data_IF_428706004779
#
_entry.id   IF_428706004779
#
_cell.length_a   1.000
_cell.length_b   1.000
_cell.length_c   1.000
_cell.angle_alpha   90.00
_cell.angle_beta   90.00
_cell.angle_gamma   90.00
#
_symmetry.space_group_name_H-M   'P 1'
#
loop_
_entity.id
_entity.type
_entity.pdbx_description
1 polymer ?
#
# COMPACT_ATOMS: atom_id res chain seq x y z
N UNK A 1 21.11 37.45 6.72
CA UNK A 1 20.61 36.07 5.71
C UNK A 1 20.93 34.73 6.96
N UNK A 2 20.30 34.38 7.79
CA UNK A 2 20.26 33.65 8.76
C UNK A 2 20.51 32.01 8.35
N UNK A 3 21.57 31.36 8.73
CA UNK A 3 21.71 30.04 8.32
C UNK A 3 21.21 29.00 7.70
N UNK A 4 19.40 29.13 8.85
CA UNK A 4 18.39 28.43 8.45
C UNK A 4 17.64 28.57 6.89
N UNK A 5 17.97 29.90 6.28
CA UNK A 5 17.38 30.37 5.39
C UNK A 5 17.81 29.23 3.85
N UNK A 6 19.87 29.21 4.37
CA UNK A 6 20.59 28.43 3.31
C UNK A 6 20.53 26.96 3.42
N UNK A 7 20.14 26.41 4.16
CA UNK A 7 19.64 25.06 4.74
C UNK A 7 18.43 24.38 4.13
N UNK A 8 16.99 25.24 4.10
CA UNK A 8 16.24 24.92 3.70
C UNK A 8 15.69 25.16 2.22
N UNK A 9 16.90 26.23 1.65
CA UNK A 9 17.38 26.27 0.11
C UNK A 9 17.60 25.14 -0.70
N UNK A 10 18.71 24.59 0.24
CA UNK A 10 19.45 22.65 -0.45
C UNK A 10 18.76 21.58 0.20
N UNK A 11 17.86 21.88 0.92
CA UNK A 11 16.82 21.01 1.71
C UNK A 11 15.95 20.09 0.61
N UNK A 12 16.02 19.04 0.57
CA UNK A 12 14.98 18.45 -0.35
C UNK A 12 14.29 17.38 0.45
N UNK A 13 13.38 18.23 0.43
CA UNK A 13 12.11 17.38 1.66
C UNK A 13 11.38 16.19 1.06
N UNK A 14 11.47 15.79 -0.45
CA UNK A 14 10.99 14.95 -1.21
C UNK A 14 11.97 13.75 -1.14
N UNK A 15 12.95 13.85 -0.14
CA UNK A 15 14.06 12.90 0.64
C UNK A 15 14.39 12.53 1.76
N UNK A 16 13.74 13.64 2.38
CA UNK A 16 14.46 13.89 3.99
C UNK A 16 13.40 14.19 4.99
N UNK A 17 13.26 13.90 6.09
CA UNK A 17 11.74 13.75 7.21
C UNK A 17 11.15 12.52 7.22
N UNK A 18 9.87 12.47 6.93
CA UNK A 18 9.07 11.27 6.65
C UNK A 18 9.23 10.51 5.31
N UNK A 19 9.90 11.23 4.08
CA UNK A 19 10.38 10.76 3.34
C UNK A 19 11.58 9.97 3.34
N UNK A 20 12.46 10.19 4.29
CA UNK A 20 14.05 9.58 4.63
C UNK A 20 14.19 7.78 4.31
N UNK A 21 14.66 7.54 3.37
CA UNK A 21 15.24 5.65 3.44
C UNK A 21 15.63 5.20 4.32
N UNK A 22 15.93 4.77 5.69
CA UNK A 22 16.69 4.38 6.64
C UNK A 22 17.92 3.37 6.10
N UNK A 23 17.63 2.45 5.31
CA UNK A 23 18.54 1.47 4.45
C UNK A 23 19.28 2.86 3.51
N UNK A 24 18.79 3.17 2.67
CA UNK A 24 19.59 4.06 2.18
C UNK A 24 20.87 4.89 2.90
N UNK A 25 20.34 5.93 4.00
CA UNK A 25 20.93 6.33 4.64
C UNK A 25 22.09 5.99 5.11
N UNK A 26 21.90 4.41 6.11
CA UNK A 26 22.76 3.77 6.50
C UNK A 26 24.06 3.18 5.36
N UNK A 27 23.26 2.94 3.84
CA UNK A 27 24.73 3.02 3.03
C UNK A 27 25.03 4.05 2.84
N UNK A 28 24.73 5.13 2.54
CA UNK A 28 25.40 6.55 1.95
C UNK A 28 26.24 7.01 2.97
N UNK A 29 25.97 6.60 4.29
CA UNK A 29 26.99 6.91 5.63
C UNK A 29 28.05 5.98 6.08
N UNK A 30 28.33 4.53 5.06
CA UNK A 30 28.91 3.73 5.11
C UNK A 30 30.18 4.43 4.04
N UNK A 31 29.35 4.22 2.49
CA UNK A 31 30.06 5.16 1.98
C UNK A 31 30.72 6.31 2.27
N UNK A 32 30.18 7.07 2.64
CA UNK A 32 30.67 8.32 3.28
C UNK A 32 31.73 7.86 4.46
N UNK A 33 32.02 6.88 5.07
CA UNK A 33 33.25 7.02 5.95
C UNK A 33 34.05 6.02 5.23
N UNK A 34 33.83 5.14 4.43
CA UNK A 34 34.85 4.71 3.67
C UNK A 34 35.63 5.90 2.62
N UNK A 35 34.58 6.87 1.98
CA UNK A 35 35.71 7.56 1.24
C UNK A 35 36.64 8.54 1.82
N UNK A 36 35.84 8.86 3.17
CA UNK A 36 36.63 10.00 4.04
C UNK A 36 37.97 9.07 4.84
N UNK A 37 38.05 7.61 4.85
CA UNK A 37 38.90 6.80 5.33
C UNK A 37 40.48 7.07 4.60
N UNK A 38 39.81 6.99 3.31
CA UNK A 38 40.70 7.03 1.72
C UNK A 38 41.25 7.79 1.97
N UNK A 39 40.37 9.48 1.65
CA UNK A 39 41.27 10.74 1.56
C UNK A 39 42.06 11.12 2.91
N UNK A 40 41.84 9.91 4.30
CA UNK A 40 42.90 10.48 5.43
C UNK A 40 44.06 9.69 5.21
N UNK A 41 44.47 8.72 4.24
CA UNK A 41 45.49 8.39 3.49
C UNK A 41 46.44 9.66 3.23
N UNK A 42 45.48 10.67 2.46
CA UNK A 42 46.71 11.97 2.08
C UNK A 42 46.75 12.53 3.13
N UNK A 43 45.75 12.85 4.01
CA UNK A 43 46.22 14.08 5.08
C UNK A 43 44.81 13.53 6.05
N UNK A 44 45.38 13.44 7.31
CA UNK A 44 44.51 12.92 8.54
C UNK A 44 43.14 13.78 8.64
N UNK A 45 43.36 15.01 8.97
CA UNK A 45 42.28 16.19 9.05
C UNK A 45 41.33 16.08 8.10
N UNK A 46 41.66 15.32 6.83
CA UNK A 46 40.23 15.33 5.78
C UNK A 46 39.28 14.12 5.86
N UNK A 47 39.37 13.58 6.86
CA UNK A 47 38.79 12.53 7.38
C UNK A 47 37.89 13.44 7.95
N UNK A 48 37.94 13.80 8.99
CA UNK A 48 36.57 14.84 9.86
C UNK A 48 36.13 15.52 8.83
N UNK A 49 36.65 16.34 8.39
CA UNK A 49 36.67 17.68 7.77
C UNK A 49 35.38 17.23 5.95
N UNK A 50 36.02 15.70 5.29
CA UNK A 50 34.60 15.25 4.52
C UNK A 50 34.22 14.46 4.68
N UNK A 51 33.94 14.29 5.86
CA UNK A 51 33.21 13.18 6.72
C UNK A 51 31.76 14.05 6.73
N UNK A 52 31.91 14.99 7.63
CA UNK A 52 30.99 16.22 8.51
C UNK A 52 30.61 16.84 7.35
N UNK A 53 30.92 16.71 5.70
CA UNK A 53 30.63 17.67 4.77
C UNK A 53 29.22 16.36 3.90
N UNK A 54 29.65 14.80 4.00
CA UNK A 54 29.15 14.10 3.39
C UNK A 54 28.05 13.93 4.41
N UNK A 55 28.34 14.01 5.24
CA UNK A 55 26.67 13.49 6.39
C UNK A 55 25.73 15.14 6.45
N UNK A 56 26.61 16.48 6.06
CA UNK A 56 25.57 17.53 5.77
C UNK A 56 25.01 16.93 4.82
N UNK A 57 25.31 16.58 3.68
CA UNK A 57 25.14 16.55 1.98
C UNK A 57 23.51 15.38 2.57
N UNK A 58 24.10 14.40 3.21
CA UNK A 58 23.02 13.08 3.75
C UNK A 58 21.51 13.55 4.23
N UNK A 59 22.02 14.72 5.13
CA UNK A 59 21.00 15.09 6.29
C UNK A 59 20.36 15.79 5.59
N UNK A 60 21.36 16.93 4.74
CA UNK A 60 20.35 18.16 3.75
C UNK A 60 19.35 17.40 2.65
N UNK A 61 20.16 16.44 1.60
CA UNK A 61 19.82 15.93 0.63
C UNK A 61 18.73 14.18 0.51
N UNK A 62 19.63 13.65 1.74
CA UNK A 62 18.80 12.48 1.81
C UNK A 62 19.98 11.09 1.30
N UNK A 63 20.61 12.04 0.37
CA UNK A 63 21.57 10.98 -0.64
C UNK A 63 23.25 11.81 -0.71
N UNK A 64 24.18 10.79 -0.55
CA UNK A 64 25.84 11.75 -0.52
C UNK A 64 26.14 11.94 -2.04
N UNK A 65 25.46 11.10 -3.03
CA UNK A 65 26.36 11.56 -4.54
C UNK A 65 24.70 12.03 -5.27
N UNK A 66 25.28 13.41 -6.06
CA UNK A 66 23.97 14.00 -6.87
C UNK A 66 23.44 12.89 -7.94
N UNK A 67 22.12 12.64 -8.08
CA UNK A 67 21.36 11.87 -8.68
C UNK A 67 21.38 10.79 -8.55
N UNK A 68 21.64 9.96 -7.62
CA UNK A 68 21.42 8.58 -7.07
C UNK A 68 20.54 8.45 -7.31
N UNK A 69 18.65 8.74 -6.65
CA UNK A 69 17.38 8.33 -6.88
C UNK A 69 17.36 8.26 -8.09
N UNK A 70 17.69 9.38 -9.19
CA UNK A 70 17.47 9.15 -10.43
C UNK A 70 17.90 7.94 -11.09
N UNK A 71 19.08 7.68 -10.51
CA UNK A 71 20.21 6.68 -11.66
C UNK A 71 19.57 5.37 -10.96
N UNK A 72 19.00 5.30 -9.63
CA UNK A 72 18.71 3.41 -9.05
C UNK A 72 18.00 3.71 -9.71
N UNK A 73 16.95 4.52 -9.89
CA UNK A 73 15.72 4.18 -10.66
C UNK A 73 15.71 3.94 -11.79
N UNK A 74 16.44 4.21 -13.01
CA UNK A 74 16.31 3.84 -14.18
C UNK A 74 17.48 2.57 -14.58
N UNK A 75 17.98 2.32 -13.48
CA UNK A 75 19.69 1.19 -13.88
C UNK A 75 20.11 0.19 -13.28
N UNK A 76 19.40 0.29 -11.41
CA UNK A 76 19.30 -0.64 -10.92
C UNK A 76 18.66 -1.50 -10.71
N UNK A 77 18.66 -3.24 -10.64
CA UNK A 77 17.53 -4.31 -10.95
C UNK A 77 16.65 -3.91 -9.49
N UNK A 78 15.23 -4.63 -9.91
CA UNK A 78 14.50 -4.12 -8.92
C UNK A 78 14.48 -5.21 -8.24
N UNK A 79 15.12 -6.20 -7.97
CA UNK A 79 15.13 -7.77 -6.81
C UNK A 79 16.27 -6.89 -5.76
N UNK A 80 17.21 -5.77 -5.92
CA UNK A 80 18.03 -5.31 -5.07
C UNK A 80 17.76 -3.96 -5.01
N UNK A 81 16.24 -3.30 -5.01
CA UNK A 81 16.10 -2.02 -4.73
C UNK A 81 14.41 -2.45 -3.75
N UNK A 82 14.06 -3.43 -3.79
CA UNK A 82 12.94 -4.03 -3.06
C UNK A 82 13.82 -4.51 -1.45
N UNK A 83 14.84 -4.62 -0.92
CA UNK A 83 15.76 -4.32 0.22
C UNK A 83 15.71 -2.61 0.64
N UNK A 84 15.20 -1.99 0.35
CA UNK A 84 15.32 -0.67 0.53
C UNK A 84 13.76 0.22 0.43
N UNK A 85 13.43 -0.35 0.13
CA UNK A 85 11.30 0.05 0.46
C UNK A 85 11.28 0.10 1.85
N UNK A 86 10.34 1.33 2.20
CA UNK A 86 9.87 1.71 3.46
C UNK A 86 8.39 1.07 3.66
N UNK A 87 8.04 0.28 3.05
CA UNK A 87 6.72 -0.14 3.42
C UNK A 87 6.92 -1.63 3.91
N UNK A 88 6.39 -1.12 5.46
CA UNK A 88 6.27 -2.21 6.49
C UNK A 88 6.40 -3.49 6.09
N UNK A 89 7.15 -4.18 6.04
CA UNK A 89 7.23 -6.30 6.01
C UNK A 89 5.99 -6.47 6.07
N UNK A 90 5.19 -7.42 5.75
CA UNK A 90 4.56 -8.57 5.86
C UNK A 90 4.50 -8.81 7.49
N UNK A 91 5.97 -8.97 7.81
CA UNK A 91 6.15 -9.93 8.64
C UNK A 91 6.28 -8.21 10.18
N UNK A 92 6.16 -7.00 9.59
CA UNK A 92 5.74 -6.69 10.70
C UNK A 92 4.12 -5.72 11.25
N UNK A 93 3.22 -6.87 10.22
CA UNK A 93 1.72 -6.17 9.93
C UNK A 93 1.21 -7.77 10.31
N UNK A 94 1.46 -8.46 10.44
CA UNK A 94 1.02 -9.74 11.18
C UNK A 94 -0.01 -10.66 10.13
N UNK A 95 -0.28 -9.84 8.81
CA UNK A 95 -1.08 -10.28 7.53
C UNK A 95 0.06 -10.72 6.42
N UNK A 96 -0.43 -12.41 6.53
CA UNK A 96 0.03 -12.81 5.41
C UNK A 96 -0.37 -12.17 4.03
N UNK A 97 -0.06 -11.87 3.14
CA UNK A 97 -0.42 -11.13 2.02
C UNK A 97 -0.48 -12.32 1.21
N UNK A 98 -1.05 -13.66 1.19
CA UNK A 98 -1.37 -14.52 0.01
C UNK A 98 -2.66 -14.14 -0.72
N UNK A 99 -2.42 -13.17 -1.70
CA UNK A 99 -3.37 -12.96 -3.03
C UNK A 99 -2.31 -13.21 -3.57
N UNK A 100 -2.19 -14.50 -3.68
CA UNK A 100 -1.51 -15.20 -5.24
C UNK A 100 -2.39 -15.49 -6.08
N UNK A 101 -2.48 -14.83 -7.28
CA UNK A 101 -2.87 -15.56 -8.19
C UNK A 101 -1.83 -16.21 -8.92
N UNK A 102 -1.62 -17.20 -8.14
CA UNK A 102 -0.77 -18.39 -8.62
C UNK A 102 -0.31 -19.22 -7.21
N UNK A 103 -0.45 -20.63 -7.83
CA UNK A 103 -0.69 -21.78 -7.10
C UNK A 103 0.57 -21.82 -5.94
N UNK A 104 0.66 -22.37 -4.54
CA UNK A 104 1.63 -22.54 -3.56
C UNK A 104 1.11 -23.54 -2.68
N UNK A 105 0.42 -24.50 -2.33
CA UNK A 105 0.26 -25.58 -1.41
C UNK A 105 -0.03 -25.37 -0.15
N UNK A 106 -0.82 -24.83 0.11
CA UNK A 106 -2.02 -24.78 0.93
C UNK A 106 -3.34 -25.20 0.72
N UNK A 107 -4.49 -25.83 0.95
CA UNK A 107 -6.09 -25.52 -0.05
C UNK A 107 -6.17 -24.15 -0.12
N UNK A 108 -6.27 -23.82 -1.39
CA UNK A 108 -6.20 -22.44 -1.73
C UNK A 108 -7.68 -22.11 -1.12
N UNK A 109 -7.83 -20.83 -1.03
CA UNK A 109 -9.04 -20.27 -0.38
C UNK A 109 -9.65 -20.13 -1.17
N UNK A 110 -10.96 -20.49 -2.18
CA UNK A 110 -11.20 -20.16 -3.36
C UNK A 110 -12.08 -18.84 -3.28
N UNK A 111 -11.34 -17.65 -3.96
CA UNK A 111 -12.47 -16.72 -3.53
C UNK A 111 -13.50 -16.56 -4.38
N UNK A 112 -13.46 -16.90 -5.65
CA UNK A 112 -14.15 -17.01 -6.77
C UNK A 112 -15.44 -17.95 -6.65
N UNK A 113 -14.97 -19.00 -5.82
CA UNK A 113 -16.05 -20.25 -5.60
C UNK A 113 -16.74 -19.87 -4.19
N UNK A 114 -16.59 -18.84 -3.49
CA UNK A 114 -17.24 -18.99 -2.29
C UNK A 114 -18.12 -17.46 -2.44
N UNK A 115 -17.55 -16.46 -3.40
CA UNK A 115 -18.46 -15.69 -4.13
C UNK A 115 -20.06 -15.87 -4.70
N UNK A 116 -19.56 -16.70 -5.16
CA UNK A 116 -20.64 -17.17 -6.06
C UNK A 116 -21.72 -18.31 -5.25
N UNK A 117 -20.72 -18.77 -4.13
CA UNK A 117 -21.68 -19.48 -3.18
C UNK A 117 -22.80 -18.43 -2.44
N UNK A 118 -22.01 -17.58 -1.77
CA UNK A 118 -22.84 -16.32 -1.49
C UNK A 118 -23.62 -15.58 -2.36
N UNK A 119 -23.81 -16.19 -3.74
CA UNK A 119 -24.75 -15.19 -4.83
C UNK A 119 -24.39 -14.08 -4.56
N UNK A 120 -22.69 -13.93 -4.51
CA UNK A 120 -22.37 -12.72 -4.84
C UNK A 120 -21.71 -12.35 -6.89
N UNK A 121 -21.20 -13.39 -6.69
CA UNK A 121 -20.87 -13.47 -8.38
C UNK A 121 -21.99 -14.39 -9.12
N UNK A 122 -21.97 -13.98 -10.32
CA UNK A 122 -22.28 -15.23 -10.99
C UNK A 122 -21.53 -15.49 -12.64
N UNK A 123 -21.54 -16.53 -13.70
CA UNK A 123 -21.36 -15.95 -15.30
C UNK A 123 -22.00 -15.24 -15.84
N UNK A 124 -21.36 -14.17 -16.34
CA UNK A 124 -21.51 -13.23 -17.52
C UNK A 124 -22.25 -14.17 -18.35
N UNK A 125 -22.89 -13.77 -18.92
CA UNK A 125 -24.17 -13.85 -20.08
C UNK A 125 -23.31 -14.12 -21.72
N UNK A 126 -22.59 -12.64 -22.39
CA UNK A 126 -22.09 -12.63 -23.14
C UNK A 126 -19.79 -13.22 -23.10
N UNK A 127 -19.27 -12.93 -21.79
CA UNK A 127 -17.84 -13.25 -21.95
C UNK A 127 -17.65 -14.44 -20.57
N UNK A 128 -16.59 -15.15 -21.20
CA UNK A 128 -16.16 -15.89 -19.79
C UNK A 128 -15.63 -15.41 -18.79
N UNK A 129 -16.30 -14.49 -18.01
CA UNK A 129 -15.88 -13.90 -17.07
C UNK A 129 -16.96 -14.24 -15.43
N UNK A 130 -16.78 -13.68 -14.70
CA UNK A 130 -17.84 -13.38 -13.71
C UNK A 130 -18.25 -12.18 -13.39
N UNK A 131 -19.34 -11.70 -13.07
CA UNK A 131 -20.23 -10.83 -13.11
C UNK A 131 -20.67 -10.48 -12.03
N UNK A 132 -21.28 -9.35 -11.41
CA UNK A 132 -22.21 -9.00 -9.86
C UNK A 132 -23.60 -9.66 -10.16
N UNK A 133 -24.44 -10.50 -9.00
CA UNK A 133 -25.62 -10.85 -9.41
C UNK A 133 -25.90 -9.89 -8.79
N UNK A 134 -27.16 -8.71 -9.72
CA UNK A 134 -28.31 -7.89 -9.34
C UNK A 134 -28.92 -7.51 -8.17
N UNK A 135 -28.91 -8.66 -7.28
CA UNK A 135 -29.77 -8.50 -6.19
C UNK A 135 -28.12 -7.59 -5.02
N UNK A 136 -27.14 -8.86 -5.32
CA UNK A 136 -25.79 -8.69 -4.38
C UNK A 136 -25.47 -7.09 -4.69
N UNK A 137 -25.42 -6.62 -6.05
CA UNK A 137 -24.96 -5.25 -6.42
C UNK A 137 -25.82 -4.59 -6.06
N UNK A 138 -27.06 -4.56 -6.05
CA UNK A 138 -27.63 -3.46 -5.25
C UNK A 138 -27.58 -3.49 -3.90
N UNK A 139 -27.58 -4.28 -2.70
CA UNK A 139 -27.33 -4.29 -1.75
C UNK A 139 -26.00 -4.18 -1.40
N UNK A 140 -24.89 -4.27 -1.78
CA UNK A 140 -23.48 -4.16 -1.61
C UNK A 140 -23.81 -2.52 -1.33
N UNK A 141 -24.15 -1.89 -3.08
CA UNK A 141 -24.26 -0.13 -3.37
C UNK A 141 -24.46 0.23 -2.04
N UNK A 142 -25.75 -0.44 -1.30
CA UNK A 142 -26.54 0.40 -0.59
C UNK A 142 -25.85 0.03 0.99
N UNK A 143 -25.15 -0.71 1.23
CA UNK A 143 -24.10 -0.88 2.29
C UNK A 143 -22.86 0.12 2.36
N UNK A 144 -22.29 0.24 1.24
CA UNK A 144 -21.84 1.42 0.74
C UNK A 144 -21.86 2.59 0.96
N UNK A 145 -23.12 3.44 0.91
CA UNK A 145 -23.87 3.89 1.16
C UNK A 145 -24.46 4.28 2.62
N UNK A 146 -24.37 3.23 3.69
CA UNK A 146 -24.59 3.35 5.04
C UNK A 146 -23.11 3.48 5.52
N UNK A 147 -22.32 3.42 4.74
CA UNK A 147 -20.47 2.68 5.56
C UNK A 147 -20.03 3.97 5.78
N UNK A 148 -20.06 5.01 7.00
CA UNK A 148 -19.46 6.16 7.26
C UNK A 148 -18.18 5.59 7.91
N UNK A 149 -17.48 6.42 8.47
CA UNK A 149 -16.38 6.57 9.31
C UNK A 149 -17.11 6.05 10.83
N UNK A 150 -17.64 6.09 11.25
CA UNK A 150 -18.25 5.70 12.40
C UNK A 150 -18.93 4.06 12.25
N UNK A 151 -19.12 3.50 11.19
CA UNK A 151 -19.61 2.60 11.14
C UNK A 151 -18.74 1.38 10.77
N UNK A 152 -17.61 2.08 10.08
CA UNK A 152 -16.55 1.60 9.64
C UNK A 152 -15.35 1.31 11.26
N UNK A 153 -15.55 2.35 11.92
CA UNK A 153 -14.68 2.13 13.43
C UNK A 153 -15.52 1.14 14.07
N UNK A 154 -17.08 1.11 14.22
CA UNK A 154 -17.69 0.11 15.03
C UNK A 154 -17.83 -1.62 14.44
N UNK A 155 -17.46 -1.46 13.31
CA UNK A 155 -17.14 -2.87 12.08
C UNK A 155 -15.92 -3.38 12.77
N UNK A 156 -14.77 -2.78 12.14
CA UNK A 156 -13.54 -2.85 13.35
C UNK A 156 -13.28 -3.38 14.58
N UNK A 157 -14.15 -2.68 15.32
CA UNK A 157 -14.11 -2.87 16.72
C UNK A 157 -14.73 -4.25 17.23
N UNK A 158 -15.59 -4.35 16.35
CA UNK A 158 -16.42 -5.73 16.72
C UNK A 158 -15.66 -6.87 16.39
N UNK A 159 -14.82 -6.99 15.06
CA UNK A 159 -14.10 -7.28 14.43
C UNK A 159 -12.54 -7.87 15.34
N UNK A 160 -12.34 -6.79 15.93
CA UNK A 160 -10.84 -6.98 16.57
C UNK A 160 -11.41 -7.29 18.14
N UNK A 161 -12.47 -7.02 18.18
CA UNK A 161 -12.89 -7.19 19.69
C UNK A 161 -12.65 -6.44 20.29
N UNK A 162 -12.57 -5.37 20.45
CA UNK A 162 -12.02 -4.29 21.24
C UNK A 162 -13.60 -3.03 21.39
N UNK A 163 -12.34 -2.12 21.86
CA UNK A 163 -13.78 -0.70 22.27
C UNK A 163 -13.84 -0.16 20.97
N UNK A 164 -14.57 0.81 20.70
CA UNK A 164 -15.14 1.60 19.17
C UNK A 164 -13.96 2.82 19.08
N UNK A 165 -14.18 3.51 20.35
CA UNK A 165 -13.16 4.33 20.80
C UNK A 165 -11.42 3.95 20.73
N UNK A 166 -11.32 2.90 20.75
CA UNK A 166 -9.61 2.47 20.34
C UNK A 166 -9.32 2.75 19.02
N UNK A 167 -10.46 2.53 18.14
CA UNK A 167 -10.17 2.05 16.69
C UNK A 167 -9.88 4.05 15.94
N UNK A 168 -8.49 3.97 15.49
CA UNK A 168 -8.12 5.35 14.64
C UNK A 168 -8.01 5.16 13.48
N UNK A 169 -8.43 6.19 12.56
CA UNK A 169 -8.57 6.42 11.32
C UNK A 169 -7.51 6.86 10.66
N UNK A 170 -6.53 6.82 9.89
CA UNK A 170 -6.03 7.92 9.49
C UNK A 170 -5.39 7.53 7.81
N UNK A 171 -5.80 8.99 6.82
CA UNK A 171 -4.53 9.09 6.02
C UNK A 171 -3.70 9.39 5.71
N UNK A 172 -2.54 8.82 5.32
CA UNK A 172 -1.13 9.03 4.81
C UNK A 172 -0.61 8.91 3.56
N UNK A 173 0.60 9.14 2.73
CA UNK A 173 0.69 10.11 1.87
C UNK A 173 0.11 8.85 0.86
N UNK A 174 0.43 7.33 1.27
CA UNK A 174 -0.07 6.61 -0.55
C UNK A 174 -0.81 5.53 0.18
N UNK A 175 -1.77 5.67 1.23
CA UNK A 175 -2.26 4.82 2.36
C UNK A 175 -3.32 5.35 3.10
N UNK A 176 -4.51 4.51 3.34
CA UNK A 176 -5.04 4.59 4.49
C UNK A 176 -4.87 3.84 5.55
N UNK A 177 -5.36 3.79 6.48
CA UNK A 177 -4.62 2.55 7.61
C UNK A 177 -5.59 2.81 8.94
N UNK A 178 -6.09 1.52 9.59
CA UNK A 178 -6.84 1.45 10.74
C UNK A 178 -5.51 1.36 11.88
N UNK A 179 -5.93 2.00 12.77
CA UNK A 179 -5.01 1.90 14.30
C UNK A 179 -6.04 1.44 15.54
N UNK A 180 -5.55 0.44 16.59
CA UNK A 180 -5.46 0.24 17.62
C UNK A 180 -4.62 0.72 18.90
N UNK A 181 -4.50 1.64 19.52
CA UNK A 181 -4.02 2.40 20.77
C UNK A 181 -2.70 2.54 20.02
N UNK A 182 -2.17 2.89 18.92
CA UNK A 182 -1.42 3.08 17.78
C UNK A 182 -0.59 2.26 16.69
N UNK A 183 -1.08 0.53 17.47
CA UNK A 183 -0.70 -0.06 16.63
C UNK A 183 -1.56 -0.86 15.34
N UNK A 184 -0.77 -0.39 14.27
CA UNK A 184 -2.03 -0.30 13.05
C UNK A 184 -2.44 -1.64 12.76
N UNK A 185 -3.79 -2.36 12.57
CA UNK A 185 -4.11 -3.28 12.53
C UNK A 185 -4.83 -3.63 11.58
N UNK A 186 -4.74 -2.66 9.90
CA UNK A 186 -5.22 -3.23 8.94
C UNK A 186 -4.57 -1.30 7.86
N UNK A 187 -4.53 -1.79 6.66
CA UNK A 187 -4.45 -1.28 5.32
C UNK A 187 -5.11 -1.11 4.67
N UNK A 188 -4.85 0.18 3.47
CA UNK A 188 -5.75 0.10 2.36
C UNK A 188 -5.22 1.10 1.75
N UNK A 189 -5.76 1.03 0.09
CA UNK A 189 -4.97 1.62 -0.76
C UNK A 189 -5.75 2.97 -0.84
N UNK A 190 -6.83 3.36 -0.35
CA UNK A 190 -7.49 5.13 0.07
C UNK A 190 -8.49 4.09 1.17
N UNK A 191 -9.16 5.88 1.73
CA UNK A 191 -10.90 5.29 2.63
C UNK A 191 -11.72 4.43 1.90
N UNK A 192 -11.98 5.16 0.49
CA UNK A 192 -12.77 4.59 -0.69
C UNK A 192 -12.76 2.88 -0.32
N UNK A 193 -11.49 2.38 -0.52
CA UNK A 193 -11.03 1.12 -0.46
C UNK A 193 -11.55 0.43 0.88
N UNK A 194 -11.36 1.38 2.19
CA UNK A 194 -11.78 0.46 3.17
C UNK A 194 -13.63 0.81 3.63
N UNK A 195 -14.01 1.68 2.99
CA UNK A 195 -15.57 1.92 3.06
C UNK A 195 -16.20 0.22 2.38
N UNK A 196 -15.40 0.18 1.00
CA UNK A 196 -16.32 -0.28 0.09
C UNK A 196 -15.89 -2.10 0.90
N UNK A 197 -14.60 -2.30 1.97
CA UNK A 197 -14.71 -4.18 2.48
C UNK A 197 -15.24 -4.18 3.60
N UNK A 198 -15.17 -2.80 4.50
CA UNK A 198 -16.51 -2.82 5.16
C UNK A 198 -17.94 -3.76 4.88
N UNK A 199 -18.03 -2.48 3.52
CA UNK A 199 -19.18 -2.99 3.09
C UNK A 199 -19.88 -4.08 2.57
N UNK A 200 -18.42 -4.61 2.31
CA UNK A 200 -18.74 -6.42 1.65
C UNK A 200 -18.51 -6.90 3.13
N UNK A 201 -18.42 -6.98 3.61
CA UNK A 201 -18.25 -7.58 5.40
C UNK A 201 -19.42 -7.81 5.92
N UNK A 202 -20.37 -6.68 5.82
CA UNK A 202 -21.26 -6.69 5.94
C UNK A 202 -22.74 -7.67 5.02
N UNK A 203 -22.62 -7.38 3.97
CA UNK A 203 -23.00 -7.64 2.56
C UNK A 203 -23.20 -8.99 2.57
N UNK A 204 -22.28 -9.85 2.70
CA UNK A 204 -21.61 -10.97 2.71
C UNK A 204 -22.09 -11.78 4.22
N UNK A 205 -21.97 -11.03 5.25
CA UNK A 205 -22.37 -11.61 6.78
C UNK A 205 -23.75 -12.94 6.35
N UNK A 206 -25.14 -12.25 6.05
CA UNK A 206 -26.31 -12.62 5.62
C UNK A 206 -26.27 -13.88 5.04
N UNK A 207 -24.97 -14.13 3.98
CA UNK A 207 -25.25 -14.73 2.62
C UNK A 207 -24.47 -16.04 2.54
N UNK A 208 -23.33 -16.04 3.60
CA UNK A 208 -22.63 -17.09 4.13
C UNK A 208 -23.22 -17.93 5.61
N UNK A 209 -23.22 -19.12 5.42
CA UNK A 209 -23.76 -19.95 6.99
C UNK A 209 -21.89 -19.87 7.40
N UNK A 210 -22.16 -19.89 8.62
CA UNK A 210 -20.64 -19.58 9.45
C UNK A 210 -20.11 -18.47 9.22
N UNK A 211 -19.94 -17.27 8.80
CA UNK A 211 -19.29 -16.21 8.62
C UNK A 211 -18.47 -16.09 9.76
N UNK A 212 -18.87 -16.41 11.13
CA UNK A 212 -18.15 -15.93 11.58
C UNK A 212 -16.95 -16.78 12.36
N UNK A 213 -16.98 -18.17 11.39
CA UNK A 213 -15.82 -19.18 11.03
C UNK A 213 -14.87 -18.53 10.25
N UNK A 214 -15.06 -17.36 9.12
CA UNK A 214 -14.09 -16.83 8.77
C UNK A 214 -12.95 -16.16 9.18
N UNK A 215 -11.92 -16.33 8.91
CA UNK A 215 -10.41 -15.45 9.37
C UNK A 215 -10.27 -14.37 8.50
N UNK A 216 -9.69 -13.31 9.23
CA UNK A 216 -9.69 -11.99 9.00
C UNK A 216 -8.85 -12.14 7.34
N UNK A 217 -8.37 -13.02 7.33
CA UNK A 217 -7.23 -13.02 5.62
C UNK A 217 -8.60 -13.49 4.95
N UNK A 218 -9.40 -14.43 5.07
CA UNK A 218 -10.11 -14.85 4.16
C UNK A 218 -11.36 -13.89 3.64
N UNK A 219 -11.83 -13.16 5.05
CA UNK A 219 -12.98 -11.73 4.87
C UNK A 219 -12.29 -10.58 4.01
N UNK A 220 -10.80 -10.43 4.19
CA UNK A 220 -9.86 -9.28 3.51
C UNK A 220 -9.78 -9.81 2.08
N UNK A 221 -9.52 -11.43 1.77
CA UNK A 221 -9.97 -11.86 0.40
C UNK A 221 -10.85 -11.75 -0.59
N UNK A 222 -12.27 -11.78 0.08
CA UNK A 222 -13.38 -11.72 -0.27
C UNK A 222 -13.74 -10.37 -0.33
N UNK A 223 -13.09 -9.16 0.63
CA UNK A 223 -13.42 -8.23 0.36
C UNK A 223 -12.84 -7.33 -0.95
N UNK A 224 -11.50 -7.54 -1.05
CA UNK A 224 -10.53 -7.43 -2.27
C UNK A 224 -10.73 -7.43 -3.23
N UNK A 225 -11.27 -8.94 -3.38
CA UNK A 225 -11.73 -9.68 -4.73
C UNK A 225 -13.07 -9.09 -5.06
N UNK A 226 -14.14 -8.43 -4.39
CA UNK A 226 -14.92 -7.48 -4.93
C UNK A 226 -14.64 -6.34 -5.22
N UNK A 227 -13.73 -5.59 -5.04
CA UNK A 227 -13.15 -4.48 -5.25
C UNK A 227 -13.03 -4.09 -7.07
N UNK A 228 -12.97 -5.53 -7.43
CA UNK A 228 -13.02 -4.68 -9.00
C UNK A 228 -13.87 -4.62 -9.93
N UNK A 229 -15.04 -5.47 -9.38
CA UNK A 229 -16.49 -4.86 -9.73
C UNK A 229 -16.93 -3.66 -9.56
N UNK A 230 -16.72 -2.83 -8.69
CA UNK A 230 -16.90 -1.30 -8.60
C UNK A 230 -16.88 -0.40 -9.69
N UNK A 231 -18.23 -0.37 -9.91
CA UNK A 231 -18.29 1.41 -11.31
C UNK A 231 -18.13 2.18 -10.56
N UNK A 232 -18.88 2.75 -9.40
CA UNK A 232 -19.24 3.74 -8.29
C UNK A 232 -18.41 3.77 -7.26
N UNK A 233 -17.68 4.73 -7.23
CA UNK A 233 -16.59 5.53 -5.88
C UNK A 233 -17.33 5.75 -4.74
N UNK A 234 -17.25 5.15 -3.49
CA UNK A 234 -17.99 4.50 -2.37
C UNK A 234 -17.48 6.01 -2.00
N UNK A 235 -16.80 6.86 -2.07
CA UNK A 235 -16.18 8.38 -0.99
C UNK A 235 -16.89 8.94 -1.55
N UNK A 236 -17.35 9.03 -3.18
CA UNK A 236 -17.99 10.34 -3.63
C UNK A 236 -18.60 10.40 -5.08
N UNK A 237 -18.95 8.68 -5.23
CA UNK A 237 -20.20 8.39 -6.32
C UNK A 237 -19.67 8.16 -7.37
N UNK A 238 -18.61 9.18 -7.89
CA UNK A 238 -17.78 9.14 -9.01
C UNK A 238 -17.22 7.74 -9.51
N UNK A 239 -17.19 7.94 -11.18
CA UNK A 239 -16.92 6.65 -11.68
C UNK A 239 -15.99 6.03 -11.67
N UNK A 240 -15.42 5.21 -11.80
CA UNK A 240 -14.61 3.93 -11.72
C UNK A 240 -13.92 3.58 -12.69
N UNK A 241 -12.51 3.77 -13.11
CA UNK A 241 -11.53 3.33 -14.45
C UNK A 241 -10.43 2.35 -14.17
N UNK A 242 -10.02 1.57 -14.77
CA UNK A 242 -8.64 0.17 -14.98
C UNK A 242 -7.87 1.77 -15.61
N UNK A 243 -6.77 1.59 -15.18
CA UNK A 243 -5.91 2.39 -15.68
C UNK A 243 -4.48 1.74 -15.55
N UNK A 244 -3.41 1.79 -15.96
CA UNK A 244 -1.90 1.64 -15.93
C UNK A 244 -1.11 2.85 -15.21
N UNK A 245 -0.41 2.98 -14.37
CA UNK A 245 -0.04 3.80 -13.47
C UNK A 245 1.31 3.73 -13.40
N UNK A 246 2.38 4.37 -13.39
CA UNK A 246 3.70 4.61 -12.56
C UNK A 246 4.19 4.55 -11.06
N UNK A 247 3.88 3.59 -10.01
CA UNK A 247 4.12 3.97 -9.12
C UNK A 247 5.80 4.04 -8.47
N UNK A 248 5.86 5.17 -7.47
CA UNK A 248 7.25 5.48 -7.47
C UNK A 248 7.36 5.36 -5.44
N UNK A 249 8.80 4.78 -5.53
CA UNK A 249 9.11 4.99 -3.89
C UNK A 249 10.47 6.00 -4.18
N UNK A 250 11.16 6.04 -2.90
CA UNK A 250 12.30 7.18 -2.72
C UNK A 250 13.49 6.65 -3.60
N UNK A 251 13.41 5.17 -4.27
CA UNK A 251 14.61 4.69 -5.27
C UNK A 251 13.96 3.93 -5.89
N UNK A 252 13.12 3.37 -6.50
CA UNK A 252 12.43 2.54 -7.02
C UNK A 252 11.46 3.49 -8.21
N UNK A 253 10.80 3.22 -9.23
CA UNK A 253 9.89 3.01 -10.14
C UNK A 253 9.52 1.75 -10.59
N UNK A 254 7.54 1.44 -10.76
CA UNK A 254 7.38 0.02 -11.33
C UNK A 254 5.89 0.47 -12.29
N UNK A 255 5.64 -0.18 -12.94
CA UNK A 255 4.16 0.06 -13.32
C UNK A 255 2.98 -1.14 -12.31
N UNK A 256 2.15 -0.11 -12.34
CA UNK A 256 1.11 -0.87 -11.62
C UNK A 256 -0.42 -1.03 -12.17
N UNK A 257 -1.26 -1.43 -12.44
CA UNK A 257 -2.64 -1.67 -12.79
C UNK A 257 -3.38 -1.42 -11.52
N UNK A 258 -4.01 -0.04 -11.72
CA UNK A 258 -4.84 0.80 -11.14
C UNK A 258 -6.29 0.63 -11.45
N UNK A 259 -7.24 0.81 -10.18
CA UNK A 259 -8.74 0.79 -10.55
C UNK A 259 -8.50 2.28 -9.74
N UNK A 260 -9.13 2.97 -10.28
CA UNK A 260 -9.54 4.53 -9.59
C UNK A 260 -10.72 5.20 -9.84
N UNK A 261 -11.22 5.82 -8.37
CA UNK A 261 -12.16 7.38 -9.53
C UNK A 261 -11.61 8.41 -10.03
N UNK A 262 -12.07 8.84 -11.03
CA UNK A 262 -11.93 9.87 -12.15
C UNK A 262 -12.04 10.94 -10.97
N UNK A 263 -13.04 11.46 -10.61
CA UNK A 263 -13.31 12.46 -10.07
C UNK A 263 -12.49 13.09 -8.85
N UNK A 264 -12.38 12.09 -7.96
CA UNK A 264 -11.81 12.30 -6.40
C UNK A 264 -10.23 11.61 -6.39
N UNK A 265 -10.00 10.76 -7.26
CA UNK A 265 -8.81 10.07 -7.29
C UNK A 265 -8.85 8.68 -6.51
N UNK A 266 -9.68 8.59 -5.72
CA UNK A 266 -9.83 7.46 -4.63
C UNK A 266 -8.82 6.00 -4.94
N UNK A 267 -7.97 5.39 -4.83
CA UNK A 267 -7.55 4.43 -5.49
C UNK A 267 -8.31 2.94 -4.70
N UNK A 268 -9.24 1.92 -5.52
CA UNK A 268 -9.39 0.73 -5.22
C UNK A 268 -8.97 -0.50 -5.23
N UNK A 269 -7.63 -0.35 -5.89
CA UNK A 269 -7.10 -1.35 -6.34
C UNK A 269 -5.54 -1.16 -6.94
N UNK A 270 -4.27 -1.73 -6.23
CA UNK A 270 -3.22 -1.68 -7.14
C UNK A 270 -2.62 -2.99 -7.16
N UNK A 271 -2.12 -3.37 -8.02
CA UNK A 271 -1.18 -4.39 -8.26
C UNK A 271 0.21 -4.00 -9.31
N UNK A 272 1.31 -4.57 -9.11
CA UNK A 272 2.73 -4.58 -9.76
C UNK A 272 2.46 -5.49 -10.54
N UNK A 273 2.40 -5.02 -11.85
CA UNK A 273 2.40 -5.32 -12.95
C UNK A 273 3.25 -6.35 -13.27
N UNK A 274 4.77 -6.45 -12.89
CA UNK A 274 5.56 -7.66 -12.78
C UNK A 274 4.81 -9.12 -12.15
N UNK A 275 3.92 -8.92 -11.11
CA UNK A 275 3.68 -10.39 -10.80
C UNK A 275 2.45 -10.51 -11.24
N UNK A 276 1.80 -9.75 -12.55
CA UNK A 276 1.17 -10.34 -13.40
C UNK A 276 1.65 -11.24 -14.63
N UNK A 277 3.17 -10.60 -14.80
CA UNK A 277 3.27 -11.39 -16.08
C UNK A 277 4.09 -12.46 -15.76
N UNK A 278 4.50 -12.83 -14.71
CA UNK A 278 4.71 -14.24 -13.71
C UNK A 278 3.97 -14.97 -14.05
N UNK A 279 2.49 -15.13 -13.90
CA UNK A 279 1.96 -16.01 -13.71
C UNK A 279 1.71 -16.92 -15.07
N UNK A 280 1.94 -18.28 -15.04
CA UNK A 280 2.36 -18.93 -15.76
C UNK A 280 0.42 -19.45 -16.88
N UNK A 281 0.24 -18.98 -17.86
CA UNK A 281 -1.21 -18.99 -18.59
C UNK A 281 -1.22 -20.65 -18.58
#
# INVERSE_FOLDING_TARGET
>A
MTASTLVDRIRQPEYTGENRCMPCTIVNVVIAAGLSLLLGFVWAPLVVISFAIFVAAIYTRGYLVPGTPTLTKRYFPDRVLRWFDKEPSPTEMGVQSDVGLGTGEKPSFDVEAVLQEAGALEPCEDIDDLCLTADFESEWAREIERTDDAAVRKRLASILGVDEEQVTLKQRDRWFAAAVDGVYVGQWDSHAALTADVATDVALEPRLDGWDGFGNDQRSALARGLRIYLDSCPDCGGNVEFGEETAESCCRSWEVLVIRCDDCGSRLFEIDLSEVEEAPA
#
